data_IF_707097717797
#
_entry.id   IF_707097717797
#
_cell.length_a   1.000
_cell.length_b   1.000
_cell.length_c   1.000
_cell.angle_alpha   90.00
_cell.angle_beta   90.00
_cell.angle_gamma   90.00
#
_symmetry.space_group_name_H-M   'P 1'
#
loop_
_entity.id
_entity.type
_entity.pdbx_description
1 polymer ?
#
# COMPACT_ATOMS: atom_id res chain seq x y z
N UNK A 1 -28.40 -13.72 -8.55
CA UNK A 1 -27.61 -12.64 -8.66
C UNK A 1 -26.14 -13.15 -7.98
N UNK A 2 -25.34 -14.28 -8.68
CA UNK A 2 -24.13 -13.95 -7.94
C UNK A 2 -23.47 -12.40 -7.57
N UNK A 3 -23.35 -12.39 -6.79
CA UNK A 3 -22.20 -11.77 -6.28
C UNK A 3 -21.05 -11.65 -6.84
N UNK A 4 -19.95 -11.25 -7.73
CA UNK A 4 -19.02 -11.56 -8.04
C UNK A 4 -18.10 -10.79 -6.73
N UNK A 5 -17.72 -11.48 -5.87
CA UNK A 5 -16.44 -11.85 -4.83
C UNK A 5 -15.09 -11.30 -5.65
N UNK A 6 -14.73 -10.18 -6.28
CA UNK A 6 -13.89 -9.86 -6.67
C UNK A 6 -12.47 -10.31 -6.45
N UNK A 7 -12.82 -9.88 -4.80
CA UNK A 7 -11.38 -10.35 -3.39
C UNK A 7 -11.11 -12.25 -3.13
N UNK A 8 -12.35 -12.58 -4.37
CA UNK A 8 -11.34 -14.57 -3.61
C UNK A 8 -11.06 -14.46 -4.89
N UNK A 9 -10.80 -13.93 -6.13
CA UNK A 9 -10.16 -14.23 -7.17
C UNK A 9 -8.56 -14.61 -6.86
N UNK A 10 -7.98 -15.63 -6.77
CA UNK A 10 -6.53 -16.19 -6.35
C UNK A 10 -5.31 -15.10 -7.21
N UNK A 11 -6.19 -14.43 -8.45
CA UNK A 11 -4.45 -14.11 -8.87
C UNK A 11 -5.16 -12.62 -9.06
N UNK A 12 -6.07 -12.06 -8.43
CA UNK A 12 -6.18 -10.52 -8.61
C UNK A 12 -5.87 -10.46 -7.26
N UNK A 13 -5.64 -11.28 -5.85
CA UNK A 13 -5.20 -11.16 -4.92
C UNK A 13 -4.01 -10.38 -4.34
N UNK A 14 -2.88 -10.74 -5.72
CA UNK A 14 -1.91 -10.53 -5.88
C UNK A 14 -1.38 -9.15 -6.33
N UNK A 15 -2.15 -8.08 -6.69
CA UNK A 15 -2.70 -7.13 -7.62
C UNK A 15 -2.38 -5.93 -6.48
N UNK A 16 -1.21 -5.31 -6.69
CA UNK A 16 -1.25 -3.93 -5.50
C UNK A 16 -2.69 -3.14 -5.61
N UNK A 17 -2.78 -2.75 -4.31
CA UNK A 17 -4.16 -1.69 -4.54
C UNK A 17 -3.75 -0.21 -4.42
N UNK A 18 -3.74 0.42 -5.08
CA UNK A 18 -3.67 2.13 -4.93
C UNK A 18 -4.80 2.46 -4.10
N UNK A 19 -4.41 3.12 -3.00
CA UNK A 19 -4.77 3.52 -1.35
C UNK A 19 -5.27 5.03 -1.80
N UNK A 20 -4.55 5.50 -2.36
CA UNK A 20 -4.27 7.47 -2.28
C UNK A 20 -3.07 8.10 -2.50
N UNK A 21 -2.92 9.30 -2.59
CA UNK A 21 -1.93 9.55 -2.34
C UNK A 21 -1.56 11.03 -1.21
N UNK A 22 -0.57 10.92 -1.11
CA UNK A 22 -0.28 11.76 0.23
C UNK A 22 0.93 12.90 -0.42
N UNK A 23 1.49 14.02 -0.18
CA UNK A 23 2.67 15.09 0.33
C UNK A 23 3.23 14.68 1.52
N UNK A 24 4.61 14.09 1.02
CA UNK A 24 5.52 13.69 2.31
C UNK A 24 6.60 14.41 1.94
N UNK A 25 8.00 14.31 2.56
CA UNK A 25 9.19 14.55 2.39
C UNK A 25 9.46 12.79 2.13
N UNK A 26 10.51 13.04 1.29
CA UNK A 26 11.00 11.66 0.83
C UNK A 26 12.11 11.74 1.23
N UNK A 27 12.16 10.36 2.07
CA UNK A 27 13.81 9.88 2.50
C UNK A 27 14.80 9.30 1.38
N UNK A 28 14.53 9.38 0.56
CA UNK A 28 15.51 9.10 -0.92
C UNK A 28 15.80 9.87 -1.49
N UNK A 29 14.76 10.57 -2.28
CA UNK A 29 15.71 11.85 -2.98
C UNK A 29 15.37 13.34 -1.99
N UNK A 30 14.94 13.49 -0.43
CA UNK A 30 15.13 14.68 -0.09
C UNK A 30 13.65 15.51 -0.26
N UNK A 31 13.19 15.87 -1.73
CA UNK A 31 12.24 16.31 -2.27
C UNK A 31 10.88 16.10 -1.13
N UNK A 32 10.04 16.93 -0.69
CA UNK A 32 8.71 17.36 -0.53
C UNK A 32 7.85 17.10 -2.03
N UNK A 33 7.09 16.25 -2.25
CA UNK A 33 6.36 15.47 -2.94
C UNK A 33 5.47 14.74 -2.92
N UNK A 34 4.54 14.45 -3.85
CA UNK A 34 3.15 13.31 -4.12
C UNK A 34 4.26 12.17 -3.91
N UNK A 35 3.17 11.17 -2.79
CA UNK A 35 3.80 9.96 -2.79
C UNK A 35 2.20 8.80 -3.12
N UNK A 36 2.38 8.36 -4.07
CA UNK A 36 1.37 7.52 -3.58
C UNK A 36 1.24 5.91 -2.83
N UNK A 37 0.27 5.44 -2.27
CA UNK A 37 0.16 4.48 -1.68
C UNK A 37 -0.26 3.36 -1.95
N UNK A 38 0.46 2.28 -2.09
CA UNK A 38 -0.12 1.03 -2.46
C UNK A 38 -0.07 0.20 -1.67
N UNK A 39 -1.61 -0.69 -1.21
CA UNK A 39 -0.82 -2.34 -0.63
C UNK A 39 -0.88 -3.14 -1.78
N UNK A 40 0.62 -3.67 -0.94
CA UNK A 40 1.25 -5.01 -1.82
C UNK A 40 0.77 -5.93 -1.35
N UNK A 41 0.36 -6.99 -1.60
CA UNK A 41 -0.29 -8.26 -1.08
C UNK A 41 1.68 -9.08 -1.24
N UNK A 42 1.38 -9.70 0.73
CA UNK A 42 2.80 -9.93 1.00
C UNK A 42 2.59 -11.62 0.96
N UNK A 43 3.40 -12.04 0.32
CA UNK A 43 3.36 -13.57 -0.12
C UNK A 43 4.23 -14.32 1.18
N UNK A 44 3.51 -15.16 2.04
CA UNK A 44 4.69 -15.70 3.08
C UNK A 44 4.18 -17.29 3.07
N UNK A 45 5.14 -17.76 2.44
CA UNK A 45 5.43 -19.52 2.20
C UNK A 45 4.52 -19.69 1.21
N UNK A 46 2.99 -20.28 1.66
CA UNK A 46 2.03 -20.57 0.36
C UNK A 46 1.06 -19.80 0.44
N UNK A 47 0.92 -18.73 1.32
CA UNK A 47 -0.10 -17.79 1.70
C UNK A 47 0.08 -16.25 1.26
N UNK A 48 -0.92 -15.89 1.01
CA UNK A 48 -0.58 -14.36 1.00
C UNK A 48 -2.08 -13.38 1.91
N UNK A 49 -0.37 -12.62 2.67
CA UNK A 49 -1.14 -11.88 3.48
C UNK A 49 -1.65 -10.23 3.50
N UNK A 50 -2.72 -10.73 3.56
CA UNK A 50 -3.72 -9.21 3.19
C UNK A 50 -3.86 -8.37 4.37
N UNK A 51 -3.16 -8.31 5.56
CA UNK A 51 -3.01 -7.95 6.77
C UNK A 51 -1.81 -8.08 7.34
N UNK A 52 -0.23 -8.02 6.20
CA UNK A 52 0.97 -8.19 6.61
C UNK A 52 1.54 -6.72 7.16
N UNK A 53 2.40 -6.67 8.37
CA UNK A 53 2.50 -5.10 9.23
C UNK A 53 3.60 -3.99 7.79
N UNK A 54 4.27 -5.13 6.84
CA UNK A 54 4.75 -4.17 6.01
C UNK A 54 4.47 -4.81 4.81
N UNK A 55 2.74 -4.58 4.32
CA UNK A 55 2.12 -4.29 2.76
C UNK A 55 2.02 -3.08 2.53
N UNK A 56 2.40 -1.85 3.29
CA UNK A 56 2.15 -0.45 2.58
C UNK A 56 3.04 -0.25 1.85
N UNK A 57 3.14 0.07 1.40
CA UNK A 57 4.47 1.00 0.29
C UNK A 57 4.03 2.42 0.00
N UNK A 58 4.92 3.45 0.36
CA UNK A 58 4.74 5.26 -0.34
C UNK A 58 5.86 4.99 -1.40
N UNK A 59 4.97 5.45 -2.59
CA UNK A 59 6.33 5.24 -3.81
C UNK A 59 5.86 7.07 -4.35
N UNK A 60 7.35 7.40 -4.12
CA UNK A 60 6.97 8.78 -4.56
C UNK A 60 7.15 9.24 -6.18
N UNK A 61 6.75 9.96 -6.64
CA UNK A 61 6.21 10.14 -8.04
C UNK A 61 7.54 11.50 -8.31
N UNK A 62 8.57 11.64 -7.83
CA UNK A 62 9.70 11.98 -8.07
C UNK A 62 10.90 11.32 -8.39
N UNK A 63 11.08 10.01 -7.70
CA UNK A 63 12.07 9.37 -7.75
C UNK A 63 12.07 8.00 -8.07
N UNK A 64 10.83 7.18 -8.23
CA UNK A 64 10.04 6.26 -8.58
C UNK A 64 10.37 4.97 -7.50
N UNK A 65 11.19 5.69 -6.02
CA UNK A 65 11.50 4.66 -4.82
C UNK A 65 10.23 4.75 -4.09
N UNK A 66 9.93 3.26 -3.51
CA UNK A 66 8.99 2.75 -2.61
C UNK A 66 9.88 3.00 -1.40
N UNK A 67 8.99 2.93 -0.08
CA UNK A 67 9.36 2.73 1.06
C UNK A 67 8.15 2.32 2.28
N UNK A 68 8.89 1.04 2.53
CA UNK A 68 7.50 0.76 3.54
C UNK A 68 7.43 1.23 4.89
N UNK A 69 5.91 1.44 4.73
CA UNK A 69 5.36 2.21 6.15
C UNK A 69 4.94 1.35 6.87
N UNK A 70 5.34 1.21 8.29
CA UNK A 70 4.91 0.47 9.49
C UNK A 70 4.42 1.11 10.70
N UNK A 71 4.33 0.09 11.70
CA UNK A 71 3.81 0.96 13.19
C UNK A 71 2.75 2.35 12.94
N UNK A 72 3.25 3.19 13.35
CA UNK A 72 2.18 4.53 13.96
C UNK A 72 1.80 5.09 12.87
N UNK A 73 3.37 5.54 11.68
CA UNK A 73 2.59 5.77 10.57
C UNK A 73 1.64 5.14 9.70
N UNK A 74 1.89 3.67 9.63
CA UNK A 74 0.91 3.04 8.90
C UNK A 74 -0.03 3.42 9.39
N UNK A 75 -0.59 3.14 10.67
CA UNK A 75 -1.88 3.24 11.39
C UNK A 75 -2.41 4.74 11.01
N UNK A 76 -1.96 5.76 10.66
CA UNK A 76 -2.14 7.00 10.66
C UNK A 76 -2.99 7.25 9.24
N UNK A 77 -2.23 6.46 8.16
CA UNK A 77 -2.55 6.47 6.93
C UNK A 77 -3.65 5.64 6.80
N UNK A 78 -3.84 4.37 7.47
CA UNK A 78 -5.12 4.04 7.49
C UNK A 78 -6.89 4.27 8.20
N UNK A 79 -6.19 5.09 9.19
CA UNK A 79 -6.91 5.90 9.98
C UNK A 79 -7.29 6.97 8.89
N UNK A 80 -6.71 7.93 8.08
CA UNK A 80 -6.76 9.00 7.04
C UNK A 80 -7.99 8.17 5.83
N UNK A 81 -8.24 6.84 5.87
CA UNK A 81 -8.63 6.82 4.63
C UNK A 81 -10.08 5.67 5.23
N UNK A 82 -10.56 6.55 6.18
CA UNK A 82 -11.68 5.69 6.96
C UNK A 82 -12.82 7.13 6.76
N UNK A 83 -12.08 8.28 6.80
CA UNK A 83 -12.91 9.46 6.83
C UNK A 83 -13.13 9.32 5.30
#
# INVERSE_FOLDING_TARGET
MSIFRTDRIPSLSRLPKELGREERPCERCGNRTEHILYLVPKKVALLYIKAHPENLHATCVACARSTVLTGEERERVFASLRD
#
